data_IF_088985321580
#
_entry.id   IF_088985321580
#
_cell.length_a   1.000
_cell.length_b   1.000
_cell.length_c   1.000
_cell.angle_alpha   90.00
_cell.angle_beta   90.00
_cell.angle_gamma   90.00
#
_symmetry.space_group_name_H-M   'P 1'
#
loop_
_entity.id
_entity.type
_entity.pdbx_description
1 polymer ?
#
# COMPACT_ATOMS: atom_id res chain seq x y z
N UNK A 1 19.20 14.25 -13.62
CA UNK A 1 19.99 13.77 -12.15
C UNK A 1 19.17 12.92 -11.28
N UNK A 2 19.82 11.66 -10.93
CA UNK A 2 19.18 10.87 -10.07
C UNK A 2 18.80 11.92 -8.81
N UNK A 3 17.26 11.31 -8.82
CA UNK A 3 16.87 12.32 -8.00
C UNK A 3 16.95 11.66 -6.37
N UNK A 4 17.37 12.42 -5.22
CA UNK A 4 17.28 11.87 -3.70
C UNK A 4 16.31 11.43 -3.23
N UNK A 5 16.39 10.53 -2.98
CA UNK A 5 15.12 9.49 -2.43
C UNK A 5 15.39 9.31 -0.72
N UNK A 6 14.45 9.69 -0.12
CA UNK A 6 14.33 9.48 1.39
C UNK A 6 13.13 8.16 1.86
N UNK A 7 13.36 7.15 2.75
CA UNK A 7 12.29 6.34 2.66
C UNK A 7 11.93 6.14 4.20
N UNK A 8 10.79 5.64 4.81
CA UNK A 8 10.27 6.16 5.99
C UNK A 8 10.40 4.55 6.56
N UNK A 9 11.11 4.28 7.26
CA UNK A 9 10.61 3.01 7.93
C UNK A 9 10.15 2.76 8.98
N UNK A 10 8.96 2.33 9.15
CA UNK A 10 7.63 1.83 10.39
C UNK A 10 7.80 0.49 11.39
N UNK A 11 9.25 -1.00 11.06
CA UNK A 11 9.34 -1.48 11.34
C UNK A 11 9.35 -1.09 12.76
N UNK A 12 10.23 -0.67 13.83
CA UNK A 12 9.98 -0.35 14.74
C UNK A 12 8.86 0.78 15.68
N UNK A 13 8.86 1.59 15.15
CA UNK A 13 8.25 2.87 14.81
C UNK A 13 7.70 3.57 14.05
N UNK A 14 6.14 3.34 14.03
CA UNK A 14 5.51 4.09 13.65
C UNK A 14 3.88 3.63 13.99
N UNK A 15 2.90 4.88 12.66
CA UNK A 15 1.32 5.14 13.27
C UNK A 15 0.58 3.38 12.68
N UNK A 16 -0.79 3.61 13.13
CA UNK A 16 -1.52 2.37 12.34
C UNK A 16 -1.23 2.30 10.84
N UNK A 17 -0.88 3.47 10.75
CA UNK A 17 -0.76 3.07 9.22
C UNK A 17 0.24 2.12 8.88
N UNK A 18 0.98 1.48 9.68
CA UNK A 18 1.91 0.70 8.45
C UNK A 18 1.33 -0.71 8.51
N UNK A 19 0.07 -1.02 9.27
CA UNK A 19 -1.05 -1.71 8.77
C UNK A 19 -1.73 -2.07 8.17
N UNK A 20 -2.01 -1.22 7.38
CA UNK A 20 -2.42 -1.40 5.77
C UNK A 20 -1.98 -2.23 4.87
N UNK A 21 -2.40 -3.36 4.21
CA UNK A 21 -2.33 -4.67 3.44
C UNK A 21 -2.09 -3.98 2.47
N UNK A 22 -1.27 -4.66 1.25
CA UNK A 22 -1.22 -4.35 -0.19
C UNK A 22 -2.81 -4.91 -0.59
N UNK A 23 -3.35 -4.10 -1.63
CA UNK A 23 -4.16 -4.69 -2.55
C UNK A 23 -4.02 -3.64 -4.10
N UNK A 24 -3.72 -4.94 -5.13
CA UNK A 24 -3.86 -4.07 -6.40
C UNK A 24 -4.85 -3.08 -7.24
N UNK A 25 -6.25 -3.20 -6.35
CA UNK A 25 -7.36 -2.19 -6.20
C UNK A 25 -7.46 -1.42 -5.20
N UNK A 26 -6.89 -0.76 -4.72
CA UNK A 26 -6.68 -0.19 -3.46
C UNK A 26 -7.63 0.96 -3.17
N UNK A 27 -8.23 1.15 -1.84
CA UNK A 27 -9.28 2.27 -1.81
C UNK A 27 -8.42 3.29 -0.78
N UNK A 28 -7.43 3.16 -0.12
CA UNK A 28 -6.29 4.34 -0.23
C UNK A 28 -5.10 4.50 -0.90
N UNK A 29 -4.56 5.60 -0.54
CA UNK A 29 -2.88 6.00 -1.86
C UNK A 29 -1.97 6.65 -0.62
N UNK A 30 -1.10 6.13 -0.58
CA UNK A 30 0.13 7.28 0.20
C UNK A 30 0.05 8.57 -0.52
N UNK A 31 0.40 9.41 -0.15
CA UNK A 31 0.52 10.98 -0.55
C UNK A 31 1.36 11.64 0.16
N UNK A 32 2.20 12.25 -0.79
CA UNK A 32 2.94 13.16 0.04
C UNK A 32 2.58 14.75 -0.26
N UNK A 33 2.71 15.06 1.39
CA UNK A 33 1.92 16.35 1.65
C UNK A 33 2.59 16.98 2.21
N UNK A 34 2.97 18.68 1.94
CA UNK A 34 3.73 19.42 2.35
C UNK A 34 3.43 19.80 3.68
N UNK A 35 3.60 19.83 4.99
CA UNK A 35 3.57 20.79 6.06
C UNK A 35 4.25 21.56 6.40
N UNK A 36 4.32 22.43 6.63
CA UNK A 36 5.38 23.71 6.88
C UNK A 36 6.42 23.48 6.31
N UNK A 37 7.62 22.91 7.21
CA UNK A 37 9.46 22.68 6.33
C UNK A 37 8.98 21.19 6.45
N UNK A 38 7.91 20.45 6.51
CA UNK A 38 8.51 18.93 6.67
C UNK A 38 7.60 18.37 5.62
N UNK A 39 7.83 17.23 4.45
CA UNK A 39 6.77 16.60 4.72
C UNK A 39 6.63 15.21 5.21
N UNK A 40 5.44 15.23 4.89
CA UNK A 40 4.49 13.87 5.46
C UNK A 40 3.90 13.06 4.25
N UNK A 41 4.11 11.41 4.95
CA UNK A 41 3.52 10.35 3.83
C UNK A 41 1.73 10.20 4.46
N UNK A 42 0.47 10.77 3.99
CA UNK A 42 -0.97 10.78 4.54
C UNK A 42 -1.31 9.57 3.95
N UNK A 43 -2.18 8.92 4.23
CA UNK A 43 -3.18 7.93 4.05
C UNK A 43 -4.65 8.58 3.61
N UNK A 44 -4.82 8.67 2.20
CA UNK A 44 -5.95 9.34 1.83
C UNK A 44 -6.99 8.09 1.11
N UNK A 45 -8.55 8.32 1.40
CA UNK A 45 -9.16 7.67 0.84
C UNK A 45 -9.35 8.30 -0.83
N UNK A 46 -9.16 7.15 -1.73
CA UNK A 46 -9.06 7.52 -3.22
C UNK A 46 -10.53 6.87 -3.94
N UNK A 47 -10.97 5.93 -2.95
CA UNK A 47 -12.89 5.26 -3.03
C UNK A 47 -13.34 5.48 -1.78
N UNK A 48 -14.67 5.93 -2.22
CA UNK A 48 -16.07 5.21 -1.05
C UNK A 48 -16.17 4.18 -0.63
N UNK A 49 -15.97 3.92 0.71
CA UNK A 49 -16.61 2.22 0.83
C UNK A 49 -16.96 2.50 2.20
N UNK A 50 -17.75 1.24 2.55
CA UNK A 50 -18.89 0.82 3.20
C UNK A 50 -18.16 0.65 4.99
N UNK A 51 -18.79 1.40 6.46
CA UNK A 51 -17.97 1.07 7.58
C UNK A 51 -17.61 -0.78 7.48
N UNK A 52 -16.40 -0.95 7.99
CA UNK A 52 -15.96 -2.48 8.14
C UNK A 52 -15.33 -2.57 6.67
N UNK A 53 -14.94 -1.97 5.94
CA UNK A 53 -14.45 -2.69 4.53
C UNK A 53 -12.94 -2.38 5.40
N UNK A 54 -11.67 -3.16 4.84
CA UNK A 54 -10.40 -3.01 5.15
C UNK A 54 -10.15 -1.72 4.34
N UNK A 55 -8.89 -1.26 4.65
CA UNK A 55 -8.50 0.04 3.66
C UNK A 55 -7.17 -0.85 3.26
N UNK A 56 -6.64 -0.59 2.34
CA UNK A 56 -5.78 -1.29 1.49
C UNK A 56 -5.41 -0.15 0.51
N UNK A 57 -3.70 -0.48 0.52
CA UNK A 57 -2.52 0.71 -0.99
C UNK A 57 -2.08 -0.04 -1.89
N UNK A 58 -1.93 0.46 -2.59
CA UNK A 58 -0.59 -0.63 -3.57
C UNK A 58 0.46 -0.32 -3.28
N UNK A 59 1.40 -1.42 -3.34
CA UNK A 59 3.03 -0.95 -2.53
C UNK A 59 3.42 -0.84 -3.40
N UNK A 60 3.26 -0.87 -4.89
CA UNK A 60 4.37 -1.03 -6.02
C UNK A 60 4.39 -2.35 -6.43
N UNK A 61 5.49 -2.70 -7.43
CA UNK A 61 5.96 -3.35 -8.40
C UNK A 61 6.75 -4.39 -8.09
N UNK A 62 7.79 -3.38 -6.79
CA UNK A 62 8.77 -4.04 -6.35
C UNK A 62 8.29 -4.40 -4.88
N UNK A 63 7.84 -5.84 -4.85
CA UNK A 63 7.53 -6.50 -3.43
C UNK A 63 8.45 -7.51 -3.41
N UNK A 64 8.50 -8.23 -1.71
CA UNK A 64 9.26 -9.21 -1.69
C UNK A 64 8.79 -10.55 -1.75
N UNK A 65 7.58 -10.36 -1.64
CA UNK A 65 6.23 -11.65 -1.35
C UNK A 65 5.16 -11.62 -2.70
N UNK A 66 4.28 -12.68 -3.10
CA UNK A 66 3.90 -13.05 -4.02
C UNK A 66 2.60 -12.20 -3.35
N UNK A 67 1.71 -11.18 -4.70
CA UNK A 67 0.83 -10.76 -3.93
C UNK A 67 -0.55 -11.72 -3.69
N UNK A 68 -1.12 -12.01 -3.16
CA UNK A 68 -2.47 -12.34 -2.63
C UNK A 68 -3.77 -11.70 -2.71
N UNK A 69 -3.98 -10.80 -3.65
CA UNK A 69 -5.03 -10.25 -4.05
C UNK A 69 -6.00 -10.86 -5.15
N UNK A 70 -7.19 -10.75 -4.87
CA UNK A 70 -8.62 -11.69 -6.01
C UNK A 70 -7.50 -11.88 -7.21
N UNK A 71 -7.28 -11.12 -7.88
CA UNK A 71 -6.56 -11.07 -9.16
C UNK A 71 -5.29 -11.72 -9.49
N UNK A 72 -4.66 -11.59 -8.73
CA UNK A 72 -3.15 -12.28 -8.67
C UNK A 72 -3.01 -13.28 -8.28
N UNK A 73 -4.02 -14.08 -7.17
CA UNK A 73 -4.21 -15.36 -6.85
C UNK A 73 -4.09 -16.27 -7.97
N UNK A 74 -3.23 -17.66 -8.32
CA UNK A 74 -3.58 -18.39 -9.37
C UNK A 74 -3.55 -19.94 -8.06
N UNK A 75 -4.95 -20.16 -8.38
CA UNK A 75 -5.37 -21.26 -7.54
C UNK A 75 -4.08 -22.41 -7.85
N UNK A 76 -2.80 -23.34 -6.87
CA UNK A 76 -2.49 -24.07 -7.55
C UNK A 76 -2.98 -25.06 -7.89
N UNK A 77 -4.29 -25.40 -8.02
CA UNK A 77 -5.32 -26.42 -8.60
C UNK A 77 -5.57 -26.18 -10.06
N UNK A 78 -5.51 -25.01 -10.15
CA UNK A 78 -5.66 -25.10 -11.88
C UNK A 78 -4.86 -24.61 -13.24
N UNK A 79 -3.84 -25.00 -12.54
CA UNK A 79 -2.66 -25.83 -13.54
C UNK A 79 -2.50 -27.05 -13.71
N UNK A 80 -3.61 -28.24 -13.24
CA UNK A 80 -3.68 -29.78 -14.28
C UNK A 80 -4.69 -28.88 -15.21
N UNK A 81 -4.68 -29.21 -16.48
CA UNK A 81 -4.80 -29.43 -17.62
C UNK A 81 -4.44 -30.19 -18.96
#
# INVERSE_FOLDING_TARGET
>A
MPGMYVYIEALHCGSITRFMSHFCDPNVEFAEMQNGKDVKVLARMIKTVKPGTQLTVNYGDEIWFNCACDSCWVDPDDEEE
#
